data_IF_262707704162
#
_entry.id   IF_262707704162
#
_cell.length_a   1.000
_cell.length_b   1.000
_cell.length_c   1.000
_cell.angle_alpha   90.00
_cell.angle_beta   90.00
_cell.angle_gamma   90.00
#
_symmetry.space_group_name_H-M   'P 1'
#
loop_
_entity.id
_entity.type
_entity.pdbx_description
1 polymer ?
#
# COMPACT_ATOMS: atom_id res chain seq x y z
N UNK A 1 -7.55 -7.74 5.64
CA UNK A 1 -6.52 -7.53 6.02
C UNK A 1 -6.18 -6.61 7.38
N UNK A 2 -5.46 -6.76 8.30
CA UNK A 2 -5.45 -5.87 9.72
C UNK A 2 -3.64 -5.11 9.35
N UNK A 3 -3.80 -3.50 9.45
CA UNK A 3 -3.21 -3.26 9.24
C UNK A 3 -2.18 -3.01 10.49
N UNK A 4 -0.66 -2.66 10.64
CA UNK A 4 -0.25 -1.95 11.88
C UNK A 4 -0.61 -1.15 12.67
N UNK A 5 -1.34 -0.47 12.49
CA UNK A 5 -2.38 0.53 12.93
C UNK A 5 -3.74 0.04 14.00
N UNK A 6 -3.93 -1.46 13.10
CA UNK A 6 -5.02 -2.22 13.78
C UNK A 6 -6.26 -1.55 12.79
N UNK A 7 -6.25 -0.59 11.78
CA UNK A 7 -6.65 -0.77 10.88
C UNK A 7 -7.20 -1.64 9.71
N UNK A 8 -8.18 -1.69 9.13
CA UNK A 8 -8.87 -3.15 8.35
C UNK A 8 -8.91 -2.60 6.78
N UNK A 9 -8.27 -3.12 6.11
CA UNK A 9 -8.43 -2.94 4.61
C UNK A 9 -9.23 -4.80 3.94
N UNK A 10 -10.14 -3.99 3.76
CA UNK A 10 -11.41 -5.43 3.06
C UNK A 10 -11.58 -5.47 2.17
N UNK A 11 -11.78 -6.56 1.40
CA UNK A 11 -12.42 -6.50 -0.11
C UNK A 11 -13.70 -6.83 -0.01
N UNK A 12 -14.76 -5.95 -1.00
CA UNK A 12 -16.07 -5.68 -0.83
C UNK A 12 -16.40 -6.19 -2.33
N UNK A 13 -17.50 -6.99 -2.35
CA UNK A 13 -18.12 -7.19 -3.61
C UNK A 13 -19.00 -6.59 -3.68
N UNK A 14 -18.71 -5.82 -5.04
CA UNK A 14 -19.99 -5.02 -5.56
C UNK A 14 -20.40 -5.98 -7.16
N UNK A 15 -21.51 -5.97 -7.36
CA UNK A 15 -22.26 -7.04 -8.68
C UNK A 15 -21.96 -5.86 -9.36
N UNK A 16 -21.84 -4.93 -9.12
CA UNK A 16 -22.14 -3.69 -10.63
C UNK A 16 -20.91 -3.35 -10.75
N UNK A 17 -19.84 -3.30 -10.57
CA UNK A 17 -18.40 -2.58 -10.76
C UNK A 17 -16.97 -3.18 -9.98
N UNK A 18 -16.93 -4.39 -10.01
CA UNK A 18 -15.58 -5.20 -9.57
C UNK A 18 -15.26 -4.91 -8.56
N UNK A 19 -14.72 -6.15 -7.77
CA UNK A 19 -14.00 -6.08 -6.27
C UNK A 19 -13.53 -4.32 -6.03
N UNK A 20 -13.80 -4.03 -4.86
CA UNK A 20 -12.90 -2.96 -4.69
C UNK A 20 -12.39 -3.38 -3.10
N UNK A 21 -11.47 -2.02 -2.72
CA UNK A 21 -11.36 -2.40 -1.60
C UNK A 21 -11.86 -0.63 -0.97
N UNK A 22 -11.80 -1.35 0.61
CA UNK A 22 -12.32 -0.25 1.21
C UNK A 22 -11.05 -0.08 3.06
N UNK A 23 -11.50 0.72 3.67
CA UNK A 23 -10.55 1.09 4.73
C UNK A 23 -11.77 1.00 5.41
N UNK A 24 -11.48 0.24 6.88
CA UNK A 24 -12.44 0.36 7.65
C UNK A 24 -11.74 0.57 9.23
N UNK A 25 -12.44 0.90 9.81
CA UNK A 25 -11.82 1.22 11.46
C UNK A 25 -11.30 0.38 11.74
N UNK A 26 -10.33 0.27 13.21
CA UNK A 26 -9.89 -0.76 14.13
C UNK A 26 -10.93 -1.88 14.26
N UNK A 27 -12.26 -1.19 14.73
CA UNK A 27 -13.06 -1.80 15.16
C UNK A 27 -13.41 -3.03 14.22
N UNK A 28 -13.19 -2.95 12.97
CA UNK A 28 -13.47 -3.33 11.41
C UNK A 28 -14.63 -3.09 11.25
N UNK A 29 -15.69 -2.33 11.96
CA UNK A 29 -16.89 -2.04 11.38
C UNK A 29 -17.02 -1.15 10.46
N UNK A 30 -16.61 0.17 10.40
CA UNK A 30 -17.52 1.32 10.33
C UNK A 30 -16.28 1.84 8.84
N UNK A 31 -16.77 1.97 8.25
CA UNK A 31 -15.97 2.21 6.90
C UNK A 31 -16.05 3.61 6.81
N UNK A 32 -14.69 4.05 6.54
CA UNK A 32 -13.94 4.79 6.80
C UNK A 32 -13.19 5.59 5.37
N UNK A 33 -13.14 4.58 4.18
CA UNK A 33 -12.57 5.50 2.75
C UNK A 33 -12.98 4.26 2.17
N UNK A 34 -13.19 4.54 1.22
CA UNK A 34 -14.01 3.72 -0.49
C UNK A 34 -13.60 3.57 -1.74
N UNK A 35 -13.35 2.26 -2.31
CA UNK A 35 -12.16 2.67 -3.70
C UNK A 35 -11.08 2.73 -3.13
N UNK A 36 -10.23 2.03 -2.73
CA UNK A 36 -9.02 2.87 -2.21
C UNK A 36 -7.98 1.87 -3.38
N UNK A 37 -7.59 2.74 -3.99
CA UNK A 37 -6.44 2.06 -4.50
C UNK A 37 -5.17 1.77 -4.16
N UNK A 38 -4.91 3.11 -3.85
CA UNK A 38 -3.32 2.66 -2.81
C UNK A 38 -3.41 3.60 -1.65
N UNK A 39 -2.51 2.56 -0.77
CA UNK A 39 -2.29 3.26 0.26
C UNK A 39 -0.95 3.37 0.76
N UNK A 40 -0.31 3.92 2.03
CA UNK A 40 0.59 4.32 2.58
C UNK A 40 0.29 4.55 4.25
N UNK A 41 1.08 3.80 5.58
CA UNK A 41 0.67 3.80 6.57
C UNK A 41 1.72 3.20 7.70
N UNK A 42 1.45 3.62 8.44
CA UNK A 42 2.94 3.47 9.98
C UNK A 42 1.69 2.91 10.76
N UNK A 43 2.29 2.62 12.05
CA UNK A 43 1.62 2.44 13.73
C UNK A 43 0.12 2.97 13.66
N UNK A 44 0.09 4.03 13.59
CA UNK A 44 -1.21 5.06 13.36
C UNK A 44 -1.92 5.43 12.38
N UNK A 45 -1.37 6.19 11.10
CA UNK A 45 -1.90 6.57 10.47
C UNK A 45 -1.73 5.84 9.40
N UNK A 46 -3.19 6.04 8.17
CA UNK A 46 -3.33 5.62 6.77
C UNK A 46 -3.48 6.24 6.03
N UNK A 47 -2.18 6.97 5.20
CA UNK A 47 -3.21 7.56 4.15
C UNK A 47 -3.89 6.44 3.10
N UNK A 48 -4.57 7.13 2.21
CA UNK A 48 -5.10 6.45 1.28
C UNK A 48 -5.31 7.26 0.27
N UNK A 49 -5.33 6.64 -1.28
CA UNK A 49 -5.63 7.36 -2.83
C UNK A 49 -6.85 6.80 -2.71
N UNK A 50 -7.71 7.05 -2.39
CA UNK A 50 -9.35 6.73 -2.65
C UNK A 50 -9.47 6.78 -4.76
N UNK A 51 -10.24 6.09 -5.79
CA UNK A 51 -10.99 6.48 -6.54
C UNK A 51 -12.40 7.41 -6.43
N UNK A 52 -13.06 7.73 -5.51
CA UNK A 52 -13.51 8.88 -4.93
C UNK A 52 -13.01 9.67 -4.24
N UNK A 53 -12.37 10.85 -4.90
CA UNK A 53 -11.02 12.09 -5.06
C UNK A 53 -11.15 12.21 -3.01
N UNK A 54 -13.06 12.53 -3.02
CA UNK A 54 -13.51 13.17 -1.65
C UNK A 54 -13.11 12.09 -0.38
N UNK A 55 -12.92 10.92 -0.58
CA UNK A 55 -12.68 10.06 0.49
C UNK A 55 -10.44 9.73 0.49
N UNK A 56 -9.90 10.38 -0.98
CA UNK A 56 -8.61 10.50 -0.72
C UNK A 56 -8.02 11.08 0.67
N UNK A 57 -7.58 10.97 1.85
CA UNK A 57 -6.65 11.56 2.94
C UNK A 57 -6.21 10.55 3.69
N UNK A 58 -5.58 11.22 4.83
CA UNK A 58 -5.30 10.70 6.31
C UNK A 58 -6.40 10.12 7.16
N UNK A 59 -6.16 9.06 7.95
CA UNK A 59 -6.79 8.42 8.55
C UNK A 59 -5.70 8.32 9.86
N UNK A 60 -6.47 8.51 11.46
CA UNK A 60 -5.72 8.20 12.33
C UNK A 60 -6.59 7.16 12.67
N UNK A 61 -5.86 6.02 13.66
CA UNK A 61 -6.50 4.72 14.13
C UNK A 61 -6.72 5.09 15.83
N UNK A 62 -5.79 6.37 16.09
CA UNK A 62 -6.52 6.68 17.57
C UNK A 62 -7.83 6.65 17.46
N UNK A 63 -8.27 7.60 16.79
CA UNK A 63 -9.51 8.20 16.56
C UNK A 63 -10.55 7.77 15.90
N UNK A 64 -10.24 6.62 14.68
CA UNK A 64 -11.00 6.08 13.73
C UNK A 64 -11.52 7.10 12.90
N UNK A 65 -10.68 8.33 12.46
CA UNK A 65 -11.20 9.20 11.77
C UNK A 65 -10.68 9.80 10.11
N UNK A 66 -10.93 10.67 9.68
CA UNK A 66 -9.57 11.31 8.86
C UNK A 66 -9.51 12.48 9.18
N UNK A 67 -8.26 13.18 9.20
CA UNK A 67 -8.06 13.80 9.65
C UNK A 67 -8.30 14.79 8.83
N UNK A 68 -8.51 16.36 9.03
CA UNK A 68 -9.05 17.51 8.60
C UNK A 68 -8.00 18.46 8.06
N UNK A 69 -7.27 18.15 7.35
CA UNK A 69 -5.79 19.29 6.79
C UNK A 69 -5.72 18.95 5.97
N UNK A 70 -5.09 19.72 4.95
CA UNK A 70 -4.09 19.83 3.57
C UNK A 70 -3.48 18.77 3.50
N UNK A 71 -3.14 18.12 2.44
CA UNK A 71 -1.88 17.00 2.21
C UNK A 71 -0.74 17.25 3.02
N UNK A 72 0.08 18.47 2.78
CA UNK A 72 1.38 18.79 3.10
C UNK A 72 1.54 18.38 5.01
N UNK A 73 0.39 19.46 5.34
CA UNK A 73 0.15 19.31 6.97
C UNK A 73 0.12 17.69 7.12
N UNK A 74 -0.98 16.99 6.49
CA UNK A 74 -1.21 15.98 7.14
C UNK A 74 -0.39 14.60 6.91
N UNK A 75 0.66 14.63 5.77
CA UNK A 75 2.05 14.05 5.48
C UNK A 75 3.01 14.40 6.82
N UNK A 76 3.53 15.69 6.93
CA UNK A 76 4.25 16.39 8.43
C UNK A 76 3.90 15.59 9.55
N UNK A 77 2.73 15.74 9.93
CA UNK A 77 1.97 15.28 11.30
C UNK A 77 1.73 14.20 11.75
N UNK A 78 2.12 12.86 10.15
CA UNK A 78 1.85 11.57 10.52
C UNK A 78 3.17 10.78 10.21
N UNK A 79 4.46 11.66 9.87
CA UNK A 79 5.68 11.01 9.21
C UNK A 79 5.63 9.87 8.38
N UNK A 80 4.54 10.37 7.17
CA UNK A 80 4.68 9.41 6.04
C UNK A 80 5.23 9.56 4.81
N UNK A 81 5.73 11.22 4.77
CA UNK A 81 6.22 11.60 3.93
C UNK A 81 7.58 11.30 4.14
N UNK A 82 8.65 11.41 2.73
CA UNK A 82 10.19 11.34 2.90
C UNK A 82 10.44 12.36 1.64
N UNK A 83 9.18 12.69 0.77
CA UNK A 83 9.78 13.66 -0.30
C UNK A 83 9.45 12.90 -1.50
N UNK A 84 9.96 11.51 -1.64
CA UNK A 84 9.71 10.79 -2.77
C UNK A 84 8.74 9.78 -3.00
N UNK A 85 7.92 9.34 -1.85
CA UNK A 85 7.17 8.55 -1.83
C UNK A 85 6.27 8.08 -0.37
N UNK A 86 6.45 6.81 0.12
CA UNK A 86 5.84 6.85 1.22
C UNK A 86 6.97 6.70 2.32
N UNK A 87 6.65 7.11 3.58
CA UNK A 87 7.36 7.01 4.65
C UNK A 87 6.95 6.17 5.92
N UNK A 88 6.01 4.91 5.52
CA UNK A 88 5.64 4.04 6.17
C UNK A 88 6.18 2.72 6.07
N UNK A 89 5.49 1.80 6.22
CA UNK A 89 6.03 0.27 5.80
C UNK A 89 6.81 0.26 4.76
N UNK A 90 5.80 1.01 4.02
CA UNK A 90 6.65 0.68 2.41
C UNK A 90 7.19 2.06 1.79
N UNK A 91 8.07 2.41 1.35
CA UNK A 91 8.65 3.06 0.54
C UNK A 91 7.71 3.76 -0.96
N UNK A 92 6.97 2.85 -1.19
CA UNK A 92 6.51 2.98 -2.44
C UNK A 92 5.07 3.36 -2.03
N UNK A 93 4.03 3.89 -2.75
CA UNK A 93 2.64 3.71 -2.61
C UNK A 93 2.15 2.07 -2.78
N UNK A 94 1.14 1.59 -2.32
CA UNK A 94 1.10 -0.35 -1.99
C UNK A 94 -0.28 -0.37 -2.69
N UNK A 95 -0.88 -0.93 -3.49
CA UNK A 95 -1.98 -0.95 -3.80
C UNK A 95 -2.78 -2.31 -2.62
N UNK A 96 -3.94 -1.89 -1.91
CA UNK A 96 -4.21 -2.79 -0.86
C UNK A 96 -4.67 -4.27 -1.23
N UNK A 97 -4.42 -4.64 -2.44
CA UNK A 97 -4.33 -6.03 -3.17
C UNK A 97 -3.21 -6.45 -3.11
N UNK A 98 -1.98 -6.34 -3.03
CA UNK A 98 -1.05 -6.72 -2.62
C UNK A 98 -0.49 -7.35 -1.03
N UNK A 99 -0.86 -6.46 -0.03
CA UNK A 99 -0.92 -6.46 1.15
C UNK A 99 -1.62 -7.70 1.79
N UNK A 100 -2.94 -8.63 0.84
CA UNK A 100 -3.61 -9.84 1.29
C UNK A 100 -2.67 -11.02 1.19
N UNK A 101 -3.00 -12.34 2.65
CA UNK A 101 -1.85 -13.53 3.09
C UNK A 101 -2.09 -14.41 2.05
N UNK A 102 -3.33 -14.65 1.23
CA UNK A 102 -3.29 -15.72 0.55
C UNK A 102 -2.61 -15.41 -1.01
N UNK A 103 -1.28 -14.79 -0.79
CA UNK A 103 -0.78 -14.06 -2.21
C UNK A 103 0.59 -14.36 -2.69
N UNK A 104 1.01 -15.05 -4.09
CA UNK A 104 2.02 -15.21 -4.09
C UNK A 104 2.46 -14.29 -5.21
N UNK A 105 3.81 -14.66 -5.41
CA UNK A 105 4.45 -13.59 -6.89
C UNK A 105 3.95 -13.86 -7.84
N UNK A 106 3.57 -13.47 -8.63
CA UNK A 106 4.24 -11.70 -8.50
C UNK A 106 3.14 -10.41 -7.76
N UNK A 107 2.27 -11.06 -7.02
CA UNK A 107 1.41 -10.11 -7.01
C UNK A 107 1.67 -9.68 -5.33
N UNK A 108 2.62 -9.35 -4.99
CA UNK A 108 3.05 -9.10 -3.71
C UNK A 108 4.00 -7.73 -3.27
N UNK A 109 3.76 -6.92 -2.71
CA UNK A 109 4.89 -5.68 -3.01
C UNK A 109 6.35 -6.05 -3.04
N UNK A 110 7.12 -5.20 -3.51
CA UNK A 110 8.45 -5.42 -3.67
C UNK A 110 8.99 -5.57 -2.43
N UNK A 111 10.44 -6.75 -2.68
CA UNK A 111 11.31 -6.61 -1.41
C UNK A 111 11.95 -5.27 -1.27
N UNK A 112 12.22 -4.48 -1.97
CA UNK A 112 13.12 -3.68 -2.30
C UNK A 112 12.78 -2.27 -1.51
N UNK A 113 11.08 -2.39 -1.48
CA UNK A 113 10.29 -1.06 -1.20
C UNK A 113 9.91 -1.22 0.34
N UNK A 114 10.70 -2.48 1.05
CA UNK A 114 10.22 -2.27 2.38
C UNK A 114 10.81 -1.21 3.16
N UNK A 115 10.29 -0.19 3.99
CA UNK A 115 11.07 0.98 4.74
C UNK A 115 12.38 0.04 6.70
N UNK A 116 12.87 -1.14 5.73
CA UNK A 116 13.66 -1.48 6.82
C UNK A 116 14.35 -0.36 7.83
N UNK A 117 14.84 0.55 7.50
CA UNK A 117 15.56 1.66 7.85
C UNK A 117 15.05 2.83 8.80
N UNK A 118 13.51 2.89 8.83
CA UNK A 118 13.04 3.50 9.43
C UNK A 118 12.58 3.05 10.74
N UNK A 119 13.19 3.15 11.94
CA UNK A 119 13.35 2.72 13.09
C UNK A 119 11.93 3.15 13.83
N UNK A 120 11.27 4.66 13.45
CA UNK A 120 10.37 5.00 14.02
C UNK A 120 9.35 3.38 14.06
N UNK A 121 9.20 2.66 12.99
CA UNK A 121 8.03 2.03 12.68
C UNK A 121 8.15 1.01 13.75
N UNK A 122 7.32 0.43 14.74
CA UNK A 122 7.52 -0.25 15.71
C UNK A 122 6.85 -1.83 15.49
N UNK A 123 5.92 -2.32 14.63
CA UNK A 123 5.83 -3.43 14.38
C UNK A 123 6.91 -3.96 13.38
N UNK A 124 8.21 -4.64 13.77
CA UNK A 124 9.16 -5.00 13.17
C UNK A 124 8.73 -6.55 12.04
N UNK A 125 7.71 -7.41 12.71
CA UNK A 125 7.41 -8.70 12.54
C UNK A 125 6.34 -8.04 11.23
N UNK A 126 6.06 -6.84 10.69
CA UNK A 126 5.68 -6.15 9.54
C UNK A 126 6.27 -6.84 8.34
N UNK A 127 7.33 -7.04 8.64
CA UNK A 127 8.52 -6.62 7.64
C UNK A 127 8.23 -8.45 7.00
N UNK A 128 8.56 -9.33 7.88
CA UNK A 128 8.66 -10.81 7.71
C UNK A 128 7.42 -11.31 7.08
N UNK A 129 6.68 -10.83 6.66
CA UNK A 129 5.44 -10.76 5.24
C UNK A 129 6.10 -11.73 4.06
N UNK A 130 5.42 -12.02 3.04
CA UNK A 130 6.19 -12.23 1.84
C UNK A 130 6.38 -11.10 1.29
N UNK A 131 7.43 -10.67 0.11
CA UNK A 131 7.64 -9.90 -1.07
C UNK A 131 8.09 -10.33 -2.31
N UNK A 132 7.99 -9.74 -2.83
CA UNK A 132 8.81 -10.03 -4.46
C UNK A 132 10.23 -9.60 -4.64
N UNK A 133 10.97 -10.17 -4.59
CA UNK A 133 12.80 -10.05 -5.02
C UNK A 133 12.88 -9.14 -5.96
N UNK A 134 11.71 -9.37 -7.23
CA UNK A 134 11.72 -8.86 -8.43
C UNK A 134 12.31 -9.78 -9.47
N UNK A 135 12.44 -9.37 -11.00
CA UNK A 135 12.97 -10.56 -12.24
C UNK A 135 14.32 -11.11 -11.54
N UNK A 136 14.60 -12.03 -11.90
CA UNK A 136 15.94 -13.10 -11.23
C UNK A 136 16.74 -11.91 -12.32
N UNK A 137 17.99 -12.08 -12.17
CA UNK A 137 19.70 -11.65 -12.56
C UNK A 137 19.56 -12.29 -14.25
N UNK A 138 18.74 -13.46 -14.52
CA UNK A 138 18.72 -14.06 -15.50
C UNK A 138 17.79 -13.91 -16.48
N UNK A 139 17.03 -13.27 -15.74
CA UNK A 139 15.22 -13.03 -16.84
C UNK A 139 15.87 -11.50 -17.42
N UNK A 140 16.86 -11.08 -17.06
CA UNK A 140 17.48 -9.79 -17.56
C UNK A 140 17.78 -9.90 -19.12
N UNK A 141 18.97 -10.82 -19.02
CA UNK A 141 19.63 -11.14 -20.32
C UNK A 141 18.90 -11.60 -21.73
N UNK A 142 17.82 -12.11 -21.55
CA UNK A 142 16.34 -12.66 -22.08
C UNK A 142 16.36 -11.25 -23.13
N UNK A 143 16.00 -10.65 -23.06
CA UNK A 143 15.44 -9.21 -23.86
C UNK A 143 16.43 -8.56 -24.87
N UNK A 144 17.44 -8.51 -24.49
CA UNK A 144 18.88 -8.25 -25.79
C UNK A 144 18.69 -9.41 -26.89
N UNK A 145 18.69 -10.77 -26.82
CA UNK A 145 18.69 -11.96 -27.67
C UNK A 145 17.55 -11.10 -29.01
N UNK A 146 18.73 -10.18 -30.26
CA UNK A 146 17.61 -9.40 -31.16
C UNK A 146 16.88 -10.34 -31.91
N UNK A 147 15.51 -9.82 -32.39
CA UNK A 147 14.75 -10.39 -33.52
C UNK A 147 15.79 -9.97 -34.71
N UNK A 148 15.88 -11.09 -35.77
CA UNK A 148 16.83 -11.46 -37.27
C UNK A 148 15.63 -10.17 -37.51
N UNK A 149 15.72 -9.48 -38.61
CA UNK A 149 15.75 -9.06 -39.70
C UNK A 149 15.30 -9.95 -40.87
N UNK A 150 14.17 -10.29 -41.61
CA UNK A 150 13.92 -11.04 -42.49
C UNK A 150 14.37 -10.22 -43.51
N UNK A 151 15.48 -10.78 -44.43
CA UNK A 151 15.57 -9.95 -45.40
C UNK A 151 14.74 -10.64 -46.97
N UNK A 152 14.36 -9.09 -47.31
CA UNK A 152 14.04 -9.67 -48.82
C UNK A 152 13.62 -8.51 -49.56
#
# INVERSE_FOLDING_TARGET
>A
MTLPSGMQLGRQFDWTRYARWDLFATTGRTPLSRDVAFVCFNDRYVFVHSKDRELTGLYDAETDSRVRMDYAHAMAISGLSDGNGCNGYYTDWIGPGLLYEAKAAPFLPRCASRNLDNEALGNRSWFDRPCDPGPSPRDGDRRDAGSPVPSQ
#
